data_IF_649671510550
#
_entry.id   IF_649671510550
#
_cell.length_a   1.000
_cell.length_b   1.000
_cell.length_c   1.000
_cell.angle_alpha   90.00
_cell.angle_beta   90.00
_cell.angle_gamma   90.00
#
_symmetry.space_group_name_H-M   'P 1'
#
loop_
_entity.id
_entity.type
_entity.pdbx_description
1 polymer ?
#
# COMPACT_ATOMS: atom_id res chain seq x y z
N UNK A 1 11.18 -3.21 2.72
CA UNK A 1 11.86 -4.21 1.73
C UNK A 1 11.87 -4.08 0.69
N UNK A 2 10.70 -3.86 -0.41
CA UNK A 2 9.78 -3.04 -1.81
C UNK A 2 10.86 -2.69 -2.49
N UNK A 3 11.32 -1.52 -1.83
CA UNK A 3 12.47 -0.44 -2.49
C UNK A 3 13.88 -1.19 -2.61
N UNK A 4 14.55 -2.02 -2.11
CA UNK A 4 15.59 -2.94 -2.04
C UNK A 4 15.48 -3.50 -3.01
N UNK A 5 14.70 -4.73 -3.49
CA UNK A 5 14.44 -5.91 -4.57
C UNK A 5 14.25 -5.09 -5.77
N UNK A 6 13.47 -3.81 -5.91
CA UNK A 6 13.66 -2.75 -6.90
C UNK A 6 14.91 -2.09 -7.48
N UNK A 7 15.37 -1.69 -6.50
CA UNK A 7 16.82 -1.54 -6.98
C UNK A 7 17.90 -2.56 -7.17
N UNK A 8 17.77 -3.31 -6.96
CA UNK A 8 18.47 -4.39 -7.06
C UNK A 8 18.60 -5.44 -8.39
N UNK A 9 17.15 -5.09 -8.87
CA UNK A 9 16.53 -5.69 -9.73
C UNK A 9 16.89 -5.06 -11.42
N UNK A 10 17.00 -3.21 -11.04
CA UNK A 10 17.64 -2.32 -11.99
C UNK A 10 19.26 -2.52 -11.93
N UNK A 11 19.84 -2.90 -10.88
CA UNK A 11 21.63 -2.97 -11.30
C UNK A 11 21.73 -4.13 -11.92
N UNK A 12 21.17 -5.41 -11.72
CA UNK A 12 21.12 -6.58 -12.18
C UNK A 12 20.85 -5.87 -13.79
N UNK A 13 19.83 -6.05 -13.76
CA UNK A 13 19.53 -5.79 -15.78
C UNK A 13 20.69 -4.53 -16.31
N UNK A 14 21.37 -3.57 -15.62
CA UNK A 14 22.44 -2.64 -16.23
C UNK A 14 23.62 -3.63 -16.13
N UNK A 15 23.92 -4.63 -15.57
CA UNK A 15 25.47 -5.52 -16.10
C UNK A 15 24.78 -6.54 -16.71
N UNK A 16 23.89 -7.21 -17.12
CA UNK A 16 23.04 -7.99 -18.03
C UNK A 16 23.36 -7.30 -19.17
N UNK A 17 23.34 -5.88 -19.82
CA UNK A 17 23.27 -5.21 -20.43
C UNK A 17 24.66 -5.01 -21.15
N UNK A 18 25.76 -4.56 -20.16
CA UNK A 18 27.26 -4.69 -20.49
C UNK A 18 27.85 -6.11 -21.03
N UNK A 19 27.40 -6.64 -20.03
CA UNK A 19 27.65 -8.08 -20.74
C UNK A 19 26.89 -8.74 -21.93
N UNK A 20 26.08 -8.47 -22.62
CA UNK A 20 25.86 -8.21 -23.68
C UNK A 20 26.01 -7.79 -24.59
N UNK A 21 26.76 -6.49 -24.81
CA UNK A 21 27.34 -5.98 -25.45
C UNK A 21 29.01 -6.21 -25.72
N UNK A 22 29.26 -6.45 -24.58
CA UNK A 22 30.74 -7.38 -24.68
C UNK A 22 30.60 -8.83 -25.59
N UNK A 23 29.57 -9.66 -25.36
CA UNK A 23 29.61 -10.54 -26.26
C UNK A 23 29.20 -10.31 -27.72
N UNK A 24 28.39 -9.10 -27.96
CA UNK A 24 28.36 -8.42 -28.99
C UNK A 24 29.45 -7.94 -29.96
N UNK A 25 30.49 -7.70 -29.21
CA UNK A 25 31.57 -7.30 -29.82
C UNK A 25 32.62 -8.29 -30.52
N UNK A 26 32.33 -9.39 -29.51
CA UNK A 26 33.59 -10.39 -29.75
C UNK A 26 32.53 -11.12 -30.84
N UNK A 27 31.29 -10.87 -31.22
CA UNK A 27 30.65 -11.89 -32.49
C UNK A 27 30.67 -10.83 -33.80
N UNK A 28 31.07 -9.89 -33.58
CA UNK A 28 31.96 -8.61 -34.94
C UNK A 28 32.68 -8.21 -34.96
N UNK A 29 33.86 -9.13 -34.18
CA UNK A 29 35.37 -8.82 -34.42
C UNK A 29 36.05 -7.75 -34.28
N UNK A 30 35.15 -7.00 -34.14
CA UNK A 30 35.55 -5.08 -33.48
C UNK A 30 36.96 -5.31 -32.95
N UNK A 31 38.02 -4.15 -33.01
CA UNK A 31 39.08 -3.80 -32.28
C UNK A 31 38.63 -3.58 -30.63
N UNK A 32 39.36 -4.37 -30.01
CA UNK A 32 38.99 -3.97 -28.66
C UNK A 32 37.79 -4.93 -27.63
N UNK A 33 37.49 -6.05 -28.66
CA UNK A 33 36.38 -7.04 -28.28
C UNK A 33 36.62 -8.13 -27.01
N UNK A 34 38.09 -8.33 -27.03
CA UNK A 34 38.52 -9.30 -25.55
C UNK A 34 38.36 -8.22 -24.26
N UNK A 35 38.58 -7.26 -24.19
CA UNK A 35 38.66 -6.09 -23.29
C UNK A 35 37.49 -5.78 -22.84
N UNK A 36 36.92 -5.53 -23.61
CA UNK A 36 35.27 -5.28 -23.56
C UNK A 36 34.47 -6.41 -23.38
N UNK A 37 34.96 -7.81 -23.47
CA UNK A 37 34.16 -9.09 -23.05
C UNK A 37 34.51 -9.02 -21.83
N UNK A 38 36.30 -9.05 -21.35
CA UNK A 38 36.76 -9.27 -20.28
C UNK A 38 35.96 -8.28 -18.92
N UNK A 39 35.60 -6.54 -19.56
CA UNK A 39 35.07 -5.94 -18.44
C UNK A 39 33.70 -6.17 -18.37
N UNK A 40 32.75 -6.60 -19.08
CA UNK A 40 31.47 -7.19 -18.99
C UNK A 40 31.52 -8.52 -18.10
N UNK A 41 32.06 -9.42 -18.91
CA UNK A 41 32.12 -10.67 -17.52
C UNK A 41 32.42 -10.11 -15.73
N UNK A 42 33.52 -9.52 -15.42
CA UNK A 42 33.67 -9.53 -14.45
C UNK A 42 32.87 -8.30 -13.55
N UNK A 43 31.84 -8.12 -14.76
CA UNK A 43 30.74 -6.84 -13.94
C UNK A 43 29.41 -7.54 -14.00
N UNK A 44 29.45 -9.20 -14.20
CA UNK A 44 28.56 -9.96 -14.01
C UNK A 44 29.27 -10.99 -13.17
N UNK A 45 30.04 -11.04 -12.89
CA UNK A 45 30.83 -12.14 -11.45
C UNK A 45 30.57 -11.03 -10.65
N UNK A 46 30.88 -9.89 -10.05
CA UNK A 46 30.83 -9.01 -9.01
C UNK A 46 29.47 -8.80 -8.59
N UNK A 47 28.42 -8.43 -9.74
CA UNK A 47 26.59 -8.65 -9.26
C UNK A 47 26.41 -9.81 -8.74
N UNK A 48 26.72 -11.27 -9.33
CA UNK A 48 26.60 -12.45 -8.62
C UNK A 48 26.35 -12.93 -7.56
N UNK A 49 28.06 -12.42 -7.21
CA UNK A 49 28.21 -12.43 -5.30
C UNK A 49 27.75 -11.91 -4.77
N UNK A 50 27.44 -10.20 -4.84
CA UNK A 50 26.35 -9.18 -4.14
C UNK A 50 24.78 -9.69 -4.09
N UNK A 51 24.61 -10.47 -5.41
CA UNK A 51 23.48 -10.79 -5.23
C UNK A 51 23.12 -12.50 -4.26
N UNK A 52 23.74 -13.01 -4.19
CA UNK A 52 24.21 -14.32 -3.37
C UNK A 52 24.46 -14.24 -2.15
N UNK A 53 25.27 -12.87 -1.50
CA UNK A 53 25.33 -12.60 -0.07
C UNK A 53 23.74 -11.65 0.60
N UNK A 54 23.32 -10.83 -0.94
CA UNK A 54 22.12 -10.15 -0.67
C UNK A 54 20.94 -11.40 -0.16
N UNK A 55 20.86 -12.53 -0.88
CA UNK A 55 19.94 -13.59 -0.90
C UNK A 55 20.51 -14.57 0.53
N UNK A 56 21.45 -14.69 0.94
CA UNK A 56 21.50 -15.10 1.98
C UNK A 56 21.18 -14.70 3.44
N UNK A 57 21.12 -12.82 3.10
CA UNK A 57 20.26 -12.12 3.99
C UNK A 57 18.73 -11.76 4.00
N UNK A 58 18.24 -11.94 2.69
CA UNK A 58 16.64 -12.15 2.83
C UNK A 58 16.04 -12.96 3.43
N UNK A 59 15.08 -12.86 4.44
CA UNK A 59 14.37 -13.60 5.34
C UNK A 59 13.36 -14.29 4.03
N UNK A 60 13.25 -15.49 4.50
CA UNK A 60 12.33 -16.28 3.71
C UNK A 60 10.84 -15.84 3.81
N UNK A 61 10.20 -15.57 2.52
CA UNK A 61 8.92 -15.63 2.67
C UNK A 61 8.12 -15.82 3.50
N UNK A 62 7.29 -14.93 4.17
CA UNK A 62 6.17 -15.43 5.64
C UNK A 62 5.49 -16.05 4.62
N UNK A 63 4.94 -17.00 4.78
CA UNK A 63 3.77 -17.87 4.58
C UNK A 63 2.82 -17.59 5.75
N UNK A 64 1.89 -16.91 5.14
CA UNK A 64 0.83 -16.42 6.50
C UNK A 64 -0.30 -17.70 6.22
N UNK A 65 -0.47 -18.33 7.68
CA UNK A 65 -1.53 -18.66 7.30
C UNK A 65 -2.91 -18.06 7.82
N UNK A 66 -3.77 -17.72 6.91
CA UNK A 66 -5.15 -16.58 7.06
C UNK A 66 -5.84 -17.88 7.34
N UNK A 67 -5.53 -18.98 7.16
CA UNK A 67 -6.73 -19.67 7.66
C UNK A 67 -7.21 -20.28 8.94
N UNK A 68 -6.05 -20.16 9.82
CA UNK A 68 -6.14 -20.14 11.34
C UNK A 68 -6.76 -18.36 11.87
N UNK A 69 -6.89 -17.23 11.21
CA UNK A 69 -7.30 -15.88 11.70
C UNK A 69 -8.51 -15.53 10.94
N UNK A 70 -8.72 -16.55 9.59
CA UNK A 70 -10.30 -16.14 9.25
C UNK A 70 -10.67 -17.74 8.69
N UNK A 71 -11.27 -18.67 9.66
CA UNK A 71 -11.87 -19.74 9.62
C UNK A 71 -12.61 -19.76 8.54
N UNK A 72 -13.64 -18.61 8.60
CA UNK A 72 -14.94 -18.32 7.83
C UNK A 72 -14.31 -18.01 6.16
N UNK A 73 -13.16 -18.26 6.06
CA UNK A 73 -13.00 -18.53 4.50
C UNK A 73 -12.42 -20.28 3.89
N UNK A 74 -12.08 -20.84 5.00
CA UNK A 74 -11.50 -21.96 4.69
C UNK A 74 -12.69 -23.02 4.04
N UNK A 75 -14.28 -22.81 4.23
CA UNK A 75 -15.49 -23.81 3.93
C UNK A 75 -16.43 -22.92 3.01
N UNK A 76 -16.07 -21.74 2.45
CA UNK A 76 -17.09 -20.78 1.06
C UNK A 76 -18.37 -21.04 1.91
N UNK A 77 -19.34 -21.34 2.90
CA UNK A 77 -20.43 -21.09 3.35
C UNK A 77 -20.31 -19.51 4.21
N UNK A 78 -21.86 -19.02 3.60
CA UNK A 78 -22.06 -17.82 3.98
C UNK A 78 -22.66 -18.19 6.30
N UNK A 79 -22.32 -17.08 6.64
CA UNK A 79 -22.05 -17.68 8.19
C UNK A 79 -23.51 -18.09 8.56
N UNK A 80 -23.45 -18.98 9.63
CA UNK A 80 -24.74 -19.43 10.27
C UNK A 80 -24.43 -18.36 11.89
N UNK A 81 -25.35 -17.60 12.25
CA UNK A 81 -25.76 -17.60 13.56
C UNK A 81 -26.49 -18.35 14.45
N UNK A 82 -24.50 -18.75 15.48
CA UNK A 82 -24.98 -19.62 16.64
C UNK A 82 -25.64 -18.77 17.77
N UNK A 83 -26.86 -19.48 18.23
CA UNK A 83 -27.10 -19.01 19.75
C UNK A 83 -26.28 -19.46 21.46
N UNK A 84 -25.43 -19.17 21.00
CA UNK A 84 -24.24 -18.75 22.09
C UNK A 84 -23.89 -17.46 22.59
N UNK A 85 -24.46 -16.77 21.36
CA UNK A 85 -24.06 -15.29 21.30
C UNK A 85 -24.99 -14.48 22.43
N UNK A 86 -25.87 -15.22 23.01
CA UNK A 86 -26.42 -13.96 23.95
C UNK A 86 -25.58 -13.83 25.61
N UNK A 87 -25.15 -14.92 25.70
CA UNK A 87 -23.86 -15.07 27.23
C UNK A 87 -22.62 -14.14 27.09
N UNK A 88 -22.07 -14.56 25.67
CA UNK A 88 -20.55 -13.80 25.05
C UNK A 88 -21.18 -12.60 24.62
N UNK A 89 -22.03 -11.77 24.26
CA UNK A 89 -22.99 -11.02 23.81
C UNK A 89 -22.98 -9.82 24.92
N UNK A 90 -23.63 -10.49 26.52
CA UNK A 90 -22.99 -9.67 27.33
C UNK A 90 -21.29 -8.99 27.44
N UNK A 91 -20.71 -10.23 27.42
CA UNK A 91 -19.80 -10.06 27.77
C UNK A 91 -18.64 -9.00 26.74
N UNK A 92 -19.24 -9.26 25.23
CA UNK A 92 -18.39 -8.60 23.87
C UNK A 92 -19.10 -7.40 23.57
N UNK A 93 -20.17 -6.56 24.28
CA UNK A 93 -21.27 -5.32 24.34
C UNK A 93 -20.11 -4.72 25.11
N UNK A 94 -20.05 -3.77 24.18
CA UNK A 94 -18.87 -2.15 24.21
C UNK A 94 -19.54 -1.59 25.38
N UNK A 95 -19.35 -1.56 26.55
CA UNK A 95 -20.32 -0.75 27.71
C UNK A 95 -20.40 -2.13 29.13
N UNK A 96 -19.34 -2.59 29.91
CA UNK A 96 -19.49 -3.45 30.74
C UNK A 96 -19.47 -1.84 31.92
N UNK A 97 -20.10 -1.00 31.60
CA UNK A 97 -20.29 0.23 32.89
C UNK A 97 -20.10 -0.64 34.08
N UNK A 98 -19.44 0.52 34.95
CA UNK A 98 -19.33 0.61 36.27
C UNK A 98 -20.85 -0.08 37.08
N UNK A 99 -21.56 0.48 36.21
CA UNK A 99 -23.36 0.36 36.61
C UNK A 99 -23.53 -1.25 36.94
N UNK A 100 -23.07 -1.45 35.56
CA UNK A 100 -24.05 -3.57 35.44
C UNK A 100 -22.83 -4.08 36.88
N UNK A 101 -21.26 -3.65 36.69
CA UNK A 101 -20.35 -4.51 38.12
C UNK A 101 -20.63 -3.69 39.16
N UNK A 102 -21.00 -3.06 39.68
CA UNK A 102 -22.16 -2.34 40.78
C UNK A 102 -23.31 -2.91 41.35
N UNK A 103 -24.23 -3.13 39.81
CA UNK A 103 -25.56 -3.93 40.75
C UNK A 103 -25.61 -5.00 40.80
N UNK A 104 -24.27 -6.00 40.31
CA UNK A 104 -24.01 -7.38 40.25
C UNK A 104 -23.74 -7.39 41.72
N UNK A 105 -22.45 -6.63 42.25
CA UNK A 105 -21.76 -6.78 43.60
C UNK A 105 -23.02 -6.44 44.78
N UNK A 106 -23.83 -5.41 44.14
CA UNK A 106 -24.91 -5.31 45.60
C UNK A 106 -25.52 -6.11 45.46
N UNK A 107 -25.89 -6.88 44.14
CA UNK A 107 -27.01 -8.05 44.38
C UNK A 107 -26.13 -9.30 45.33
N UNK A 108 -25.00 -9.30 44.72
CA UNK A 108 -23.85 -10.29 45.55
C UNK A 108 -23.75 -10.05 47.01
N UNK A 109 -23.79 -9.20 47.21
CA UNK A 109 -23.65 -8.18 48.77
C UNK A 109 -24.78 -8.87 49.66
N UNK A 110 -26.14 -8.58 49.13
CA UNK A 110 -27.46 -8.43 49.25
C UNK A 110 -28.05 -10.29 49.69
N UNK A 111 -26.91 -10.76 48.41
CA UNK A 111 -26.84 -12.59 48.91
C UNK A 111 -26.00 -12.94 50.37
N UNK A 112 -24.94 -12.53 50.12
CA UNK A 112 -24.37 -13.01 51.12
C UNK A 112 -24.98 -12.15 53.19
N UNK A 113 -25.42 -10.74 53.06
CA UNK A 113 -26.43 -10.45 53.74
C UNK A 113 -27.69 -11.38 54.40
N UNK A 114 -27.89 -12.21 53.47
CA UNK A 114 -29.33 -12.80 53.50
C UNK A 114 -28.58 -13.94 54.02
N UNK A 115 -27.27 -14.76 53.57
CA UNK A 115 -26.39 -15.53 53.96
C UNK A 115 -26.18 -15.58 55.73
N UNK A 116 -25.72 -14.54 55.90
CA UNK A 116 -25.36 -14.29 57.18
C UNK A 116 -26.43 -13.83 57.87
N UNK A 117 -28.09 -13.69 57.82
CA UNK A 117 -29.04 -13.27 58.56
C UNK A 117 -29.57 -14.76 58.87
N UNK A 118 -29.27 -15.72 57.68
CA UNK A 118 -29.96 -17.31 57.88
C UNK A 118 -28.84 -18.02 58.92
N UNK A 119 -27.54 -17.60 58.64
CA UNK A 119 -26.53 -18.16 59.76
C UNK A 119 -27.12 -17.88 61.35
N UNK A 120 -27.24 -16.22 61.42
CA UNK A 120 -27.78 -16.12 62.88
C UNK A 120 -29.19 -16.58 63.03
N UNK A 121 -30.16 -16.85 62.53
CA UNK A 121 -31.21 -17.95 62.85
C UNK A 121 -30.92 -18.85 63.11
N UNK A 122 -30.41 -19.80 62.24
CA UNK A 122 -29.79 -20.98 62.85
C UNK A 122 -29.30 -21.19 63.90
N UNK A 123 -28.21 -20.47 64.21
CA UNK A 123 -27.87 -20.27 65.87
C UNK A 123 -28.76 -20.11 67.04
N UNK A 124 -30.25 -18.96 67.02
CA UNK A 124 -30.61 -18.88 67.77
C UNK A 124 -31.98 -19.99 68.10
N UNK A 125 -31.94 -21.18 67.03
CA UNK A 125 -32.56 -22.24 67.08
C UNK A 125 -32.18 -23.41 67.07
N UNK A 126 -31.07 -23.66 67.64
CA UNK A 126 -30.02 -24.46 68.07
C UNK A 126 -30.16 -26.02 66.52
N UNK A 127 -30.22 -25.71 65.58
CA UNK A 127 -30.76 -26.53 64.36
C UNK A 127 -28.93 -26.70 64.19
N UNK A 128 -28.49 -28.03 64.12
CA UNK A 128 -28.08 -28.52 63.47
C UNK A 128 -26.63 -28.74 63.17
N UNK A 129 -25.01 -28.65 63.85
CA UNK A 129 -23.95 -28.98 63.47
C UNK A 129 -23.59 -28.94 61.87
N UNK A 130 -24.37 -29.69 60.62
CA UNK A 130 -24.34 -29.53 59.82
C UNK A 130 -24.38 -28.21 59.07
N UNK A 131 -25.10 -27.52 59.61
CA UNK A 131 -25.80 -26.19 58.69
C UNK A 131 -24.54 -25.42 59.02
N UNK A 132 -24.19 -25.31 60.22
CA UNK A 132 -23.00 -24.59 60.74
C UNK A 132 -21.80 -24.88 59.76
N UNK A 133 -21.45 -26.18 59.79
CA UNK A 133 -19.92 -26.78 58.79
C UNK A 133 -20.51 -26.49 57.73
N UNK A 134 -21.77 -26.21 57.07
CA UNK A 134 -21.91 -25.84 55.60
C UNK A 134 -21.91 -24.44 55.44
N UNK A 135 -22.14 -23.67 56.46
CA UNK A 135 -21.91 -22.12 56.54
C UNK A 135 -20.94 -21.74 56.82
N UNK A 136 -20.00 -22.33 57.17
CA UNK A 136 -18.32 -22.46 57.13
C UNK A 136 -18.05 -22.59 56.06
N UNK A 137 -18.05 -23.20 55.59
CA UNK A 137 -17.38 -23.53 53.92
C UNK A 137 -18.50 -22.59 53.19
N UNK A 138 -19.27 -22.28 53.30
CA UNK A 138 -19.82 -20.62 52.62
C UNK A 138 -19.08 -20.31 52.63
N UNK A 139 -18.93 -19.85 53.55
CA UNK A 139 -18.09 -18.50 53.82
C UNK A 139 -16.88 -18.37 53.30
N UNK A 140 -16.36 -19.54 53.24
CA UNK A 140 -14.69 -19.33 53.29
C UNK A 140 -14.82 -19.64 51.58
N UNK A 141 -16.08 -20.05 50.84
CA UNK A 141 -16.45 -19.99 49.69
C UNK A 141 -16.38 -18.61 48.98
N UNK A 142 -17.55 -18.03 49.90
CA UNK A 142 -17.26 -16.36 49.56
C UNK A 142 -16.03 -15.51 49.54
N UNK A 143 -15.40 -15.97 50.92
CA UNK A 143 -14.10 -14.79 50.86
C UNK A 143 -13.04 -15.77 50.17
N UNK A 144 -13.05 -16.27 49.68
CA UNK A 144 -12.50 -17.20 47.87
C UNK A 144 -12.99 -16.74 46.77
N UNK A 145 -14.57 -16.54 46.34
CA UNK A 145 -15.08 -15.34 45.53
C UNK A 145 -14.34 -13.90 45.35
N UNK A 146 -14.77 -13.31 46.62
CA UNK A 146 -14.37 -12.23 47.04
C UNK A 146 -13.05 -11.99 46.52
N UNK A 147 -12.09 -12.73 47.06
CA UNK A 147 -10.85 -12.81 46.10
C UNK A 147 -10.51 -12.64 44.53
N UNK A 148 -11.25 -13.73 44.44
CA UNK A 148 -11.32 -13.88 42.56
C UNK A 148 -11.87 -12.72 42.19
N UNK A 149 -13.27 -12.25 42.62
CA UNK A 149 -13.55 -11.04 42.12
C UNK A 149 -12.54 -9.49 41.87
N UNK A 150 -11.55 -9.51 43.87
CA UNK A 150 -10.67 -8.53 43.64
C UNK A 150 -9.50 -8.77 42.71
N UNK A 151 -9.42 -10.20 42.54
CA UNK A 151 -8.24 -10.34 41.42
C UNK A 151 -8.91 -9.47 39.84
N UNK A 152 -9.88 -10.46 39.55
CA UNK A 152 -10.46 -9.60 38.43
C UNK A 152 -10.90 -8.36 38.25
N UNK A 153 -10.64 -7.64 39.12
CA UNK A 153 -11.06 -6.71 39.24
C UNK A 153 -9.79 -5.94 38.98
N UNK A 154 -8.90 -6.29 39.56
CA UNK A 154 -7.37 -6.02 39.20
C UNK A 154 -7.09 -6.08 38.18
N UNK A 155 -7.51 -7.14 37.35
CA UNK A 155 -7.23 -8.00 36.25
C UNK A 155 -7.53 -6.88 35.12
N UNK A 156 -9.08 -6.80 34.86
CA UNK A 156 -9.87 -5.78 34.49
C UNK A 156 -9.30 -3.96 34.37
N UNK A 157 -8.77 -3.83 35.76
CA UNK A 157 -8.10 -2.61 35.49
C UNK A 157 -6.41 -2.78 35.14
N UNK A 158 -6.08 -3.45 34.77
CA UNK A 158 -5.29 -3.71 33.85
C UNK A 158 -5.64 -4.47 32.48
N UNK A 159 -6.36 -4.54 32.10
CA UNK A 159 -7.35 -4.37 31.01
C UNK A 159 -7.61 -2.76 30.44
N UNK A 160 -8.11 -2.10 31.10
CA UNK A 160 -8.32 -1.11 31.38
C UNK A 160 -6.76 0.08 31.50
N UNK A 161 -5.98 -0.40 32.18
CA UNK A 161 -4.62 0.38 31.27
C UNK A 161 -3.64 -0.13 30.10
N UNK A 162 -4.33 -1.63 29.28
CA UNK A 162 -4.52 -1.53 28.20
C UNK A 162 -5.48 -1.15 27.34
N UNK A 163 -6.20 -0.06 27.79
CA UNK A 163 -7.43 0.61 26.72
C UNK A 163 -6.44 1.93 25.96
N UNK A 164 -5.35 2.08 26.57
CA UNK A 164 -4.13 3.40 25.61
C UNK A 164 -4.03 2.36 24.43
N UNK A 165 -3.61 1.52 24.38
CA UNK A 165 -3.14 0.30 23.16
C UNK A 165 -4.09 0.10 22.55
N UNK A 166 -5.14 -0.62 23.06
CA UNK A 166 -6.52 -1.08 22.09
C UNK A 166 -7.43 0.40 22.13
N UNK A 167 -7.26 2.02 22.50
CA UNK A 167 -7.72 2.78 21.62
C UNK A 167 -7.04 3.54 20.79
N UNK A 168 -5.46 3.13 20.98
CA UNK A 168 -4.58 3.77 19.96
C UNK A 168 -4.92 2.47 18.81
N UNK A 169 -5.11 1.02 18.92
CA UNK A 169 -4.97 0.24 17.91
C UNK A 169 -6.24 0.81 16.60
N UNK A 170 -7.55 1.16 17.15
CA UNK A 170 -8.50 1.31 16.98
C UNK A 170 -8.01 2.76 16.26
N UNK A 171 -7.76 3.63 16.87
CA UNK A 171 -7.02 5.30 15.49
C UNK A 171 -6.47 4.48 14.58
N UNK A 172 -5.74 3.61 14.59
CA UNK A 172 -4.61 3.47 13.90
C UNK A 172 -5.54 2.37 13.10
N UNK A 173 -6.45 2.23 13.35
CA UNK A 173 -7.07 1.01 12.21
C UNK A 173 -8.47 2.42 11.51
N UNK A 174 -8.73 3.43 12.40
CA UNK A 174 -9.49 4.23 11.81
C UNK A 174 -8.59 4.86 11.07
N UNK A 175 -7.55 5.48 10.95
CA UNK A 175 -6.61 5.76 10.25
C UNK A 175 -5.81 5.41 8.73
N UNK A 176 -5.90 3.98 8.83
CA UNK A 176 -5.80 2.75 7.44
C UNK A 176 -7.20 2.77 6.64
N UNK A 177 -8.18 3.19 7.59
CA UNK A 177 -9.39 3.19 6.35
C UNK A 177 -9.75 4.48 5.66
N UNK A 178 -9.11 6.05 6.49
CA UNK A 178 -9.36 7.03 6.04
C UNK A 178 -8.26 7.03 4.99
N UNK A 179 -6.68 6.41 5.23
CA UNK A 179 -5.75 5.84 4.41
C UNK A 179 -6.12 5.21 2.87
N UNK A 180 -7.06 4.32 2.96
CA UNK A 180 -7.59 3.50 1.79
C UNK A 180 -8.72 4.02 1.32
N UNK A 181 -9.46 4.81 1.81
CA UNK A 181 -10.53 5.91 1.25
C UNK A 181 -9.40 6.92 0.48
N UNK A 182 -9.31 7.30 1.10
CA UNK A 182 -8.22 8.57 0.08
C UNK A 182 -7.21 7.78 -0.71
N UNK A 183 -6.59 6.57 -0.57
CA UNK A 183 -5.75 5.86 -1.81
C UNK A 183 -6.72 5.57 -3.13
N UNK A 184 -8.15 4.86 -2.75
CA UNK A 184 -9.48 4.84 -3.64
C UNK A 184 -9.78 6.19 -4.34
N UNK A 185 -9.70 7.22 -3.83
CA UNK A 185 -9.90 8.27 -4.29
C UNK A 185 -8.93 9.21 -5.52
N UNK A 186 -7.34 9.12 -5.29
CA UNK A 186 -6.75 9.11 -5.37
C UNK A 186 -6.57 7.87 -7.01
N UNK A 187 -6.74 6.54 -6.99
CA UNK A 187 -6.63 5.66 -7.92
C UNK A 187 -7.94 6.12 -8.57
N UNK A 188 -8.82 6.69 -8.54
CA UNK A 188 -10.12 6.89 -8.98
C UNK A 188 -9.26 8.95 -10.02
N UNK A 189 -8.33 9.86 -9.20
CA UNK A 189 -8.09 10.71 -10.39
C UNK A 189 -7.01 10.49 -11.21
N UNK A 190 -6.49 9.08 -10.53
CA UNK A 190 -5.24 8.49 -11.65
C UNK A 190 -5.84 7.74 -12.85
N UNK A 191 -7.11 7.04 -13.04
CA UNK A 191 -7.42 6.71 -13.78
C UNK A 191 -8.03 7.59 -14.26
N UNK A 192 -8.39 8.96 -14.29
CA UNK A 192 -9.09 9.82 -14.93
C UNK A 192 -7.78 10.85 -15.52
N UNK A 193 -6.81 10.99 -15.00
CA UNK A 193 -5.37 12.04 -15.54
C UNK A 193 -4.95 10.75 -16.39
N UNK A 194 -4.56 9.87 -16.46
CA UNK A 194 -4.35 8.63 -17.54
C UNK A 194 -5.60 8.52 -18.65
N UNK A 195 -6.38 8.79 -18.60
CA UNK A 195 -7.68 9.11 -19.30
C UNK A 195 -7.35 10.39 -19.87
N UNK A 196 -7.42 11.59 -19.25
CA UNK A 196 -6.69 12.77 -20.10
C UNK A 196 -5.59 13.09 -20.66
N UNK A 197 -4.63 12.32 -20.11
CA UNK A 197 -3.37 12.42 -20.82
C UNK A 197 -3.44 11.12 -22.27
N UNK A 198 -4.11 10.25 -22.15
CA UNK A 198 -4.20 9.39 -23.23
C UNK A 198 -5.07 10.35 -24.23
N UNK A 199 -5.92 10.90 -23.97
CA UNK A 199 -6.79 12.08 -25.01
C UNK A 199 -6.03 13.40 -25.21
N UNK A 200 -5.14 13.78 -24.35
CA UNK A 200 -4.31 14.64 -25.05
C UNK A 200 -2.86 14.24 -25.99
N UNK A 201 -2.59 12.66 -25.26
CA UNK A 201 -1.43 12.32 -26.39
C UNK A 201 -2.26 11.88 -27.96
N UNK A 202 -3.37 11.24 -27.99
CA UNK A 202 -4.31 11.43 -29.27
C UNK A 202 -3.82 12.56 -29.77
N UNK A 203 -4.99 13.37 -29.14
CA UNK A 203 -4.62 14.98 -30.27
C UNK A 203 -3.79 15.37 -30.16
N UNK A 204 -2.39 15.15 -29.69
CA UNK A 204 -0.59 15.49 -30.15
C UNK A 204 -0.27 14.86 -31.28
N UNK A 205 -0.84 13.83 -31.94
CA UNK A 205 -0.37 12.81 -33.21
C UNK A 205 -1.52 13.40 -34.02
N UNK A 206 -2.43 13.94 -33.53
CA UNK A 206 -2.90 14.42 -34.76
C UNK A 206 -2.45 15.70 -35.14
N UNK A 207 -2.42 16.68 -34.38
CA UNK A 207 -1.27 18.13 -34.42
C UNK A 207 -0.06 17.55 -34.92
N UNK A 208 0.61 16.42 -34.62
CA UNK A 208 1.94 16.27 -35.26
C UNK A 208 1.63 15.89 -36.72
N UNK A 209 0.77 15.23 -36.95
CA UNK A 209 0.71 14.53 -38.66
C UNK A 209 0.42 16.00 -39.55
N UNK A 210 -0.45 16.60 -38.65
CA UNK A 210 -0.67 18.00 -39.63
C UNK A 210 0.19 19.04 -39.49
N UNK A 211 0.88 19.23 -38.39
CA UNK A 211 2.47 19.92 -38.73
C UNK A 211 3.37 19.50 -39.83
N UNK A 212 3.52 18.28 -39.58
CA UNK A 212 4.16 17.67 -40.41
C UNK A 212 4.03 18.26 -42.25
N UNK A 213 2.38 17.85 -42.25
CA UNK A 213 2.08 18.05 -43.40
C UNK A 213 1.60 19.46 -43.66
N UNK A 214 2.23 20.37 -42.92
CA UNK A 214 2.16 22.23 -43.03
C UNK A 214 3.72 21.92 -43.20
N UNK A 215 4.78 21.49 -43.25
CA UNK A 215 5.96 21.53 -42.89
C UNK A 215 6.50 21.52 -44.54
N UNK A 216 5.83 19.92 -45.21
CA UNK A 216 6.01 19.53 -46.47
C UNK A 216 5.79 20.95 -47.21
N UNK A 217 4.18 21.81 -47.27
CA UNK A 217 3.68 22.31 -47.97
C UNK A 217 4.47 23.61 -48.22
N UNK A 218 5.44 24.02 -46.87
CA UNK A 218 5.97 25.32 -46.62
C UNK A 218 6.98 25.05 -47.60
N UNK A 219 7.71 23.50 -47.11
CA UNK A 219 8.92 22.91 -48.48
C UNK A 219 9.08 23.81 -49.63
N UNK A 220 7.77 23.14 -49.87
CA UNK A 220 7.13 23.56 -51.40
C UNK A 220 6.89 24.56 -51.88
N UNK A 221 6.27 25.38 -51.09
CA UNK A 221 6.15 27.02 -51.52
C UNK A 221 7.43 27.80 -51.38
N UNK A 222 8.71 27.37 -50.35
CA UNK A 222 9.61 27.62 -50.59
C UNK A 222 10.76 27.28 -51.46
N UNK A 223 10.50 26.14 -52.52
CA UNK A 223 10.89 25.76 -53.62
C UNK A 223 10.22 26.81 -54.95
N UNK A 224 8.95 26.81 -54.95
CA UNK A 224 8.53 27.81 -55.97
C UNK A 224 8.56 29.51 -55.56
N UNK A 225 8.77 29.54 -54.54
CA UNK A 225 9.52 31.38 -54.15
C UNK A 225 10.56 31.38 -54.92
N UNK A 226 11.68 30.26 -54.67
CA UNK A 226 13.10 29.91 -54.64
C UNK A 226 12.86 30.26 -56.50
N UNK A 227 12.14 29.89 -56.93
CA UNK A 227 11.59 29.30 -58.55
C UNK A 227 11.43 31.02 -59.39
N UNK A 228 10.45 31.42 -58.33
CA UNK A 228 9.93 32.82 -58.85
C UNK A 228 10.96 33.87 -58.62
N UNK A 229 12.14 33.87 -57.55
CA UNK A 229 12.90 34.42 -57.59
C UNK A 229 13.91 34.76 -58.81
N UNK A 230 14.27 33.19 -59.40
CA UNK A 230 14.70 33.18 -60.52
C UNK A 230 14.88 33.27 -61.25
N UNK A 231 13.51 33.55 -61.71
CA UNK A 231 12.95 33.93 -62.88
C UNK A 231 12.68 35.61 -62.63
N UNK A 232 12.29 36.08 -61.51
CA UNK A 232 12.57 37.38 -61.31
C UNK A 232 13.92 37.88 -62.21
N UNK A 233 14.88 37.52 -61.22
CA UNK A 233 16.32 37.87 -61.18
C UNK A 233 16.97 37.80 -62.98
N UNK A 234 16.29 36.60 -63.89
CA UNK A 234 16.06 36.64 -64.70
C UNK A 234 16.19 38.03 -66.04
N UNK A 235 14.62 38.38 -65.75
CA UNK A 235 13.97 38.95 -66.36
C UNK A 235 14.73 40.59 -65.90
N UNK A 236 15.17 41.16 -64.76
CA UNK A 236 16.04 41.97 -64.03
C UNK A 236 16.98 41.83 -65.18
N UNK A 237 18.08 41.47 -64.86
CA UNK A 237 19.04 41.11 -66.53
C UNK A 237 18.78 41.17 -67.40
N UNK A 238 18.10 40.69 -68.30
CA UNK A 238 17.76 40.77 -69.59
C UNK A 238 16.94 42.20 -69.70
N UNK A 239 16.23 42.92 -69.02
CA UNK A 239 15.91 44.67 -68.72
C UNK A 239 17.58 45.03 -68.42
N UNK A 240 17.71 45.15 -67.79
CA UNK A 240 19.19 45.57 -67.44
C UNK A 240 19.94 45.79 -68.54
N UNK A 241 20.54 44.23 -69.65
CA UNK A 241 21.26 44.31 -70.77
C UNK A 241 20.27 45.02 -71.99
N UNK A 242 18.98 44.95 -71.79
CA UNK A 242 18.21 45.93 -72.88
C UNK A 242 18.49 47.71 -72.55
N UNK A 243 18.48 47.45 -71.46
CA UNK A 243 18.73 49.28 -70.52
C UNK A 243 20.41 49.66 -71.34
N UNK A 244 21.02 48.93 -71.09
CA UNK A 244 22.75 48.85 -71.35
C UNK A 244 23.06 48.86 -73.11
N UNK A 245 22.33 47.94 -73.65
CA UNK A 245 22.63 48.23 -75.05
C UNK A 245 21.71 49.36 -75.59
N UNK A 246 20.55 50.20 -75.13
CA UNK A 246 20.27 51.23 -75.39
C UNK A 246 20.74 52.69 -75.03
N UNK A 247 21.51 52.68 -73.53
CA UNK A 247 22.56 53.51 -72.95
C UNK A 247 23.99 53.74 -73.90
N UNK A 248 24.30 52.70 -74.61
CA UNK A 248 25.20 52.16 -75.69
C UNK A 248 24.87 52.90 -77.05
N UNK A 249 23.58 52.41 -77.63
CA UNK A 249 23.25 53.14 -78.71
C UNK A 249 23.09 54.76 -78.70
N UNK A 250 22.74 55.19 -76.98
CA UNK A 250 22.83 56.63 -76.98
C UNK A 250 23.88 57.53 -76.87
N UNK A 251 24.99 57.07 -76.80
CA UNK A 251 26.39 57.59 -76.51
C UNK A 251 27.14 57.39 -77.54
N UNK A 252 26.94 56.56 -78.33
CA UNK A 252 27.66 56.50 -79.66
C UNK A 252 27.06 57.08 -80.96
#
# INVERSE_FOLDING_TARGET
MRGLEKSINVVASFGAAVVIVGALFKIVHWTGANEMLMVGMFTEAAIFILFGVLYLQAKPDREYNWEKVYPELADGAPAKSSSSAGLSALANSQGLGADVVENLTKSLKGLTDTANSLQEISKATGATQDFVNSLNSSSQSLGALNKTVADATTSLSSISISSTEAANYAKQYAKAGDQLASLNAVYETEIQEASKHLKAINGYYGNVNATVEQMASTQKDAENFKSELAKLNANIQSLNQVYGSMLTAMKG
#
